data_IF_725331978142
#
_entry.id   IF_725331978142
#
_cell.length_a   1.000
_cell.length_b   1.000
_cell.length_c   1.000
_cell.angle_alpha   90.00
_cell.angle_beta   90.00
_cell.angle_gamma   90.00
#
_symmetry.space_group_name_H-M   'P 1'
#
loop_
_entity.id
_entity.type
_entity.pdbx_description
1 polymer ?
#
# COMPACT_ATOMS: atom_id res chain seq x y z
N UNK A 1 -21.37 -2.14 16.22
CA UNK A 1 -21.80 -1.48 14.38
C UNK A 1 -20.69 -2.03 13.92
N UNK A 2 -20.85 -3.13 12.89
CA UNK A 2 -19.59 -3.36 11.87
C UNK A 2 -20.12 -2.53 10.49
N UNK A 3 -19.74 -0.89 10.65
CA UNK A 3 -19.70 0.01 9.61
C UNK A 3 -18.87 -0.52 8.32
N UNK A 4 -19.16 0.03 7.24
CA UNK A 4 -17.97 -0.13 6.31
C UNK A 4 -16.68 1.03 6.64
N UNK A 5 -15.86 0.61 6.79
CA UNK A 5 -14.42 1.64 6.45
C UNK A 5 -13.67 1.64 4.98
N UNK A 6 -13.57 2.97 5.15
CA UNK A 6 -12.99 3.55 4.17
C UNK A 6 -11.73 4.42 4.44
N UNK A 7 -10.39 4.19 3.88
CA UNK A 7 -9.10 4.31 3.70
C UNK A 7 -8.94 4.91 2.32
N UNK A 8 -7.89 6.32 2.37
CA UNK A 8 -7.50 6.09 1.14
C UNK A 8 -5.86 6.79 1.81
N UNK A 9 -5.18 6.36 0.54
CA UNK A 9 -3.88 7.44 0.28
C UNK A 9 -3.56 7.58 -0.78
N UNK A 10 -2.94 9.06 -0.84
CA UNK A 10 -2.58 10.37 -2.28
C UNK A 10 -1.58 9.34 -3.26
N UNK A 11 -1.88 9.48 -4.43
CA UNK A 11 -1.11 9.41 -5.36
C UNK A 11 -0.16 10.61 -5.49
N UNK A 12 1.06 10.38 -5.90
CA UNK A 12 2.55 10.96 -5.85
C UNK A 12 3.42 11.24 -7.05
N UNK A 13 3.88 12.40 -7.16
CA UNK A 13 5.26 12.44 -8.41
C UNK A 13 6.07 12.35 -7.75
N UNK A 14 7.16 11.75 -8.32
CA UNK A 14 8.96 12.11 -7.99
C UNK A 14 9.56 13.17 -8.99
N UNK A 15 10.04 14.17 -8.59
CA UNK A 15 10.68 14.92 -9.08
C UNK A 15 12.54 14.78 -9.39
N UNK A 16 12.69 14.47 -8.21
CA UNK A 16 14.40 14.06 -8.25
C UNK A 16 14.45 13.01 -7.86
N UNK A 17 15.57 12.22 -8.26
CA UNK A 17 16.23 11.10 -7.36
C UNK A 17 15.35 9.86 -7.76
N UNK A 18 14.32 9.52 -8.68
CA UNK A 18 13.47 8.60 -8.65
C UNK A 18 13.98 6.89 -8.70
N UNK A 19 15.13 7.16 -9.24
CA UNK A 19 15.75 5.80 -8.96
C UNK A 19 16.77 5.71 -7.75
N UNK A 20 16.97 6.88 -6.91
CA UNK A 20 17.63 6.55 -6.07
C UNK A 20 17.10 6.09 -4.70
N UNK A 21 15.67 6.10 -4.75
CA UNK A 21 15.14 5.10 -3.72
C UNK A 21 15.34 3.69 -4.32
N UNK A 22 15.90 2.75 -4.99
CA UNK A 22 16.10 1.85 -5.09
C UNK A 22 16.76 0.98 -4.12
N UNK A 23 17.26 -0.22 -3.28
CA UNK A 23 17.69 -0.25 -2.18
C UNK A 23 19.18 -0.41 -2.60
N UNK A 24 19.72 -0.74 -3.97
CA UNK A 24 21.06 -0.36 -4.45
C UNK A 24 21.36 0.64 -4.37
N UNK A 25 20.84 1.15 -5.12
CA UNK A 25 21.33 2.57 -5.15
C UNK A 25 21.78 3.56 -3.56
N UNK A 26 20.41 3.35 -2.71
CA UNK A 26 21.12 4.16 -1.77
C UNK A 26 21.86 3.26 -0.47
N UNK A 27 21.81 2.40 -0.68
CA UNK A 27 22.88 1.29 0.29
C UNK A 27 24.11 2.05 -0.29
N UNK A 28 24.56 2.39 -1.72
CA UNK A 28 25.80 2.65 -2.22
C UNK A 28 26.05 4.37 -2.41
N UNK A 29 25.25 5.16 -2.33
CA UNK A 29 25.22 6.93 -2.47
C UNK A 29 24.21 7.62 -1.63
N UNK A 30 24.02 6.62 -0.81
CA UNK A 30 22.73 7.34 0.20
C UNK A 30 21.48 7.84 -0.43
N UNK A 31 20.87 8.06 -0.59
CA UNK A 31 19.37 8.81 -1.68
C UNK A 31 18.72 9.66 -0.83
N UNK A 32 18.37 10.68 -2.12
CA UNK A 32 17.48 11.55 -1.35
C UNK A 32 16.35 12.03 -2.62
N UNK A 33 15.36 12.24 -2.09
CA UNK A 33 14.24 12.12 -3.51
C UNK A 33 12.98 13.13 -2.95
N UNK A 34 12.34 14.04 -3.84
CA UNK A 34 11.64 14.96 -3.42
C UNK A 34 10.54 14.48 -4.06
N UNK A 35 9.62 14.42 -3.31
CA UNK A 35 8.47 13.75 -3.83
C UNK A 35 7.13 15.00 -3.61
N UNK A 36 5.71 15.23 -3.94
CA UNK A 36 4.16 15.95 -4.00
C UNK A 36 3.57 14.89 -3.92
N UNK A 37 2.45 14.73 -3.18
CA UNK A 37 1.38 14.14 -3.18
C UNK A 37 0.18 15.08 -4.16
N UNK A 38 -0.53 14.33 -5.07
CA UNK A 38 -1.29 14.76 -5.78
C UNK A 38 -2.70 15.15 -5.55
N UNK A 39 -3.73 15.87 -6.01
CA UNK A 39 -5.18 16.02 -5.39
C UNK A 39 -5.68 13.91 -6.12
N UNK A 40 -4.98 12.97 -6.01
CA UNK A 40 -5.70 12.04 -6.47
C UNK A 40 -5.75 11.24 -5.83
N UNK A 41 -6.50 9.89 -5.12
CA UNK A 41 -6.48 8.86 -4.69
C UNK A 41 -6.22 8.04 -4.92
N UNK A 42 -5.66 6.54 -4.10
CA UNK A 42 -6.73 5.25 -4.37
C UNK A 42 -7.14 5.23 -3.01
N UNK A 43 -8.70 5.08 -3.07
CA UNK A 43 -9.42 4.68 -2.12
C UNK A 43 -9.32 2.49 -1.69
N UNK A 44 -9.73 2.21 -1.14
CA UNK A 44 -9.43 1.06 0.09
C UNK A 44 -11.21 1.12 0.93
N UNK A 45 -12.47 0.16 0.63
CA UNK A 45 -13.71 -0.24 1.40
C UNK A 45 -13.37 -1.47 1.45
N UNK A 46 -13.50 -1.55 3.39
CA UNK A 46 -13.91 -2.66 3.54
C UNK A 46 -14.84 -3.09 4.33
N UNK A 47 -15.77 -4.16 4.58
CA UNK A 47 -17.11 -4.53 4.85
C UNK A 47 -16.73 -6.03 5.07
N UNK A 48 -17.29 -6.56 6.32
CA UNK A 48 -17.84 -7.46 7.09
C UNK A 48 -18.99 -8.35 5.90
N UNK A 49 -18.13 -9.42 5.69
CA UNK A 49 -18.70 -10.75 4.43
C UNK A 49 -19.66 -11.14 5.22
N UNK A 50 -20.80 -11.87 4.81
CA UNK A 50 -21.37 -12.59 5.54
C UNK A 50 -21.13 -14.12 5.81
N UNK A 51 -20.72 -14.68 5.17
CA UNK A 51 -19.75 -16.10 5.00
C UNK A 51 -18.87 -15.61 5.02
N UNK A 52 -17.88 -16.65 5.25
CA UNK A 52 -16.34 -16.75 5.86
C UNK A 52 -15.46 -16.23 4.81
N UNK A 53 -15.77 -16.55 3.86
CA UNK A 53 -14.93 -16.36 2.03
C UNK A 53 -14.56 -14.55 2.19
N UNK A 54 -13.59 -14.62 1.10
CA UNK A 54 -12.76 -13.11 0.90
C UNK A 54 -13.06 -12.88 -0.36
N UNK A 55 -13.70 -11.87 -0.55
CA UNK A 55 -13.84 -10.91 -1.98
C UNK A 55 -13.22 -9.34 -2.16
N UNK A 56 -12.42 -9.90 -2.90
CA UNK A 56 -11.23 -8.64 -3.35
C UNK A 56 -11.78 -7.95 -4.43
N UNK A 57 -12.15 -6.64 -5.14
CA UNK A 57 -12.30 -6.22 -6.38
C UNK A 57 -11.29 -5.17 -6.44
N UNK A 58 -10.54 -5.10 -7.42
CA UNK A 58 -10.01 -4.08 -8.33
C UNK A 58 -9.92 -3.98 -9.50
N UNK A 59 -9.14 -4.35 -10.48
CA UNK A 59 -9.23 -4.24 -11.96
C UNK A 59 -9.60 -5.74 -12.10
N UNK A 60 -9.42 -6.68 -11.22
CA UNK A 60 -10.55 -7.99 -11.22
C UNK A 60 -10.81 -7.91 -10.20
N UNK A 61 -11.57 -9.49 -10.15
CA UNK A 61 -12.70 -9.68 -8.69
C UNK A 61 -12.22 -11.51 -8.68
N UNK A 62 -11.67 -11.29 -6.97
CA UNK A 62 -10.87 -12.82 -7.25
C UNK A 62 -12.08 -13.18 -5.56
N UNK A 63 -12.54 -14.49 -5.57
CA UNK A 63 -13.71 -14.57 -4.36
C UNK A 63 -12.39 -16.15 -3.79
N UNK A 64 -12.61 -16.22 -2.82
CA UNK A 64 -11.23 -16.70 -2.18
C UNK A 64 -11.87 -17.57 -0.98
N UNK A 65 -11.17 -18.87 -0.77
CA UNK A 65 -12.21 -19.17 0.87
C UNK A 65 -10.98 -19.29 1.75
N UNK A 66 -9.90 -18.72 1.66
CA UNK A 66 -8.86 -18.81 2.36
C UNK A 66 -8.00 -17.66 1.39
N UNK A 67 -6.85 -17.06 2.52
CA UNK A 67 -6.54 -15.53 1.92
C UNK A 67 -5.06 -16.68 1.10
N UNK A 68 -4.77 -17.60 1.69
CA UNK A 68 -3.55 -18.49 0.66
C UNK A 68 -3.61 -18.52 -0.95
N UNK A 69 -4.94 -18.49 -1.14
CA UNK A 69 -5.77 -18.71 -2.10
C UNK A 69 -5.31 -17.15 -3.20
N UNK A 70 -4.94 -16.11 -2.59
CA UNK A 70 -5.26 -14.61 -3.27
C UNK A 70 -3.98 -15.09 -4.15
N UNK A 71 -4.60 -14.62 -5.39
CA UNK A 71 -3.52 -14.44 -6.76
C UNK A 71 -2.73 -13.09 -6.36
N UNK A 72 -3.27 -11.87 -6.83
CA UNK A 72 -2.44 -10.57 -6.11
C UNK A 72 -2.14 -10.28 -4.62
N UNK A 73 -0.63 -10.06 -4.89
CA UNK A 73 0.31 -11.20 -4.10
C UNK A 73 0.52 -9.71 -2.97
N UNK A 74 0.09 -8.26 -3.33
CA UNK A 74 0.51 -7.03 -2.20
C UNK A 74 -1.38 -7.49 -1.20
N UNK A 75 -2.49 -8.17 -1.88
CA UNK A 75 -3.53 -8.39 -1.07
C UNK A 75 -2.87 -9.50 -0.15
N UNK A 76 -2.69 -10.45 -0.93
CA UNK A 76 -1.86 -11.75 -0.23
C UNK A 76 -1.18 -11.80 0.75
N UNK A 77 0.19 -11.19 0.47
CA UNK A 77 0.78 -10.82 1.67
C UNK A 77 0.44 -10.00 3.04
N UNK A 78 -0.33 -8.74 2.22
CA UNK A 78 -0.93 -7.98 3.53
C UNK A 78 -2.27 -8.64 4.33
N UNK A 79 -2.39 -9.73 3.89
CA UNK A 79 -3.74 -10.29 4.67
C UNK A 79 -3.37 -11.26 5.11
N UNK A 80 -1.89 -11.71 4.72
CA UNK A 80 -1.80 -13.05 5.49
C UNK A 80 -0.63 -12.33 7.08
N UNK A 81 -0.05 -11.49 6.60
CA UNK A 81 0.80 -10.88 7.80
C UNK A 81 -0.11 -10.17 8.46
N UNK A 82 -1.44 -9.59 8.50
CA UNK A 82 -2.24 -8.79 9.52
C UNK A 82 -3.60 -10.48 9.83
N UNK A 83 -2.86 -11.25 9.80
CA UNK A 83 -3.78 -12.73 10.21
C UNK A 83 -5.40 -12.57 9.91
N UNK A 84 -5.17 -12.25 8.80
CA UNK A 84 -6.68 -11.82 8.23
C UNK A 84 -6.96 -13.55 7.32
N UNK A 85 -8.01 -14.43 7.74
CA UNK A 85 -8.66 -15.55 6.48
C UNK A 85 -9.43 -15.60 6.04
N UNK A 86 -10.68 -14.83 5.97
CA UNK A 86 -11.54 -14.99 5.96
C UNK A 86 -12.72 -14.06 6.29
N UNK A 87 -14.26 -13.58 5.83
CA UNK A 87 -14.80 -13.04 6.44
C UNK A 87 -14.90 -11.22 5.68
N UNK A 88 -13.99 -10.75 4.76
CA UNK A 88 -14.30 -9.90 4.37
C UNK A 88 -14.40 -9.13 2.64
N UNK A 89 -14.94 -8.57 2.56
CA UNK A 89 -15.27 -7.62 1.03
C UNK A 89 -14.24 -6.59 1.07
N UNK A 90 -13.23 -6.62 0.50
CA UNK A 90 -12.73 -5.36 0.02
C UNK A 90 -12.45 -4.80 -1.10
N UNK A 91 -12.61 -3.51 -1.37
CA UNK A 91 -12.54 -2.65 -2.82
C UNK A 91 -11.73 -1.83 -3.39
N UNK A 92 -10.96 -1.79 -4.16
CA UNK A 92 -10.01 -1.01 -4.31
C UNK A 92 -10.75 -0.10 -5.46
N UNK A 93 -10.55 1.73 -5.56
CA UNK A 93 -11.04 2.53 -6.53
C UNK A 93 -9.69 3.32 -6.60
N UNK A 94 -9.23 3.38 -7.44
CA UNK A 94 -8.25 4.46 -8.06
C UNK A 94 -8.66 5.65 -8.74
N UNK A 95 -7.97 6.54 -8.05
CA UNK A 95 -8.82 8.38 -9.41
C UNK A 95 -7.97 8.08 -10.39
N UNK A 96 -7.21 7.62 -10.66
CA UNK A 96 -6.46 7.74 -12.11
C UNK A 96 -5.95 5.78 -12.25
N UNK A 97 -6.01 5.38 -13.39
CA UNK A 97 -5.95 4.61 -13.92
C UNK A 97 -4.30 3.88 -13.29
N UNK A 98 -4.25 2.62 -12.69
CA UNK A 98 -3.14 2.32 -11.97
C UNK A 98 -1.59 2.01 -13.06
N UNK A 99 -2.11 0.94 -14.51
CA UNK A 99 -1.17 0.83 -14.95
C UNK A 99 -0.72 1.63 -15.68
N UNK A 100 0.64 1.85 -15.89
CA UNK A 100 1.32 2.63 -17.01
C UNK A 100 1.64 4.09 -16.21
N UNK A 101 1.12 4.29 -15.17
CA UNK A 101 0.68 5.98 -14.63
C UNK A 101 2.31 6.75 -14.25
N UNK A 102 2.87 5.51 -13.51
CA UNK A 102 4.07 6.22 -13.26
C UNK A 102 3.94 6.70 -11.79
N UNK A 103 2.78 6.86 -11.25
CA UNK A 103 2.87 7.52 -10.06
C UNK A 103 2.28 7.10 -8.99
N UNK A 104 3.28 6.02 -8.73
CA UNK A 104 3.44 5.40 -7.27
C UNK A 104 2.29 4.46 -6.73
N UNK A 105 1.03 3.94 -7.99
CA UNK A 105 -0.31 3.92 -7.01
C UNK A 105 -0.04 2.45 -6.35
N UNK A 106 0.94 1.63 -6.80
CA UNK A 106 1.35 0.26 -5.94
C UNK A 106 1.37 0.45 -4.50
N UNK A 107 2.02 1.45 -4.23
CA UNK A 107 2.54 1.87 -2.83
C UNK A 107 1.48 2.75 -2.36
N UNK A 108 0.63 3.40 -3.04
CA UNK A 108 -0.57 3.75 -2.61
C UNK A 108 -1.43 2.88 -1.85
N UNK A 109 -1.62 2.15 -3.07
CA UNK A 109 -2.41 1.00 -2.39
C UNK A 109 -2.12 0.26 -1.60
N UNK A 110 -0.79 0.09 -1.58
CA UNK A 110 -0.65 -1.18 -0.25
C UNK A 110 -0.62 0.03 1.33
N UNK A 111 -0.41 1.50 1.10
CA UNK A 111 -0.23 1.76 2.75
C UNK A 111 -2.16 1.76 2.39
N UNK A 112 -2.98 2.24 1.91
CA UNK A 112 -4.60 2.38 2.27
C UNK A 112 -4.94 0.76 2.47
N UNK A 113 -4.36 -0.04 1.68
CA UNK A 113 -4.72 -1.56 2.67
C UNK A 113 -4.59 -1.60 4.09
N UNK A 114 -3.24 -1.24 4.13
CA UNK A 114 -2.74 -1.40 5.51
C UNK A 114 -3.43 -0.42 6.52
N UNK A 115 -3.41 0.21 6.42
CA UNK A 115 -4.84 1.40 7.01
C UNK A 115 -6.01 1.29 7.25
N UNK A 116 -6.64 1.24 6.30
CA UNK A 116 -8.21 0.19 6.28
C UNK A 116 -8.24 -1.17 7.08
N UNK A 117 -6.94 -1.67 7.19
CA UNK A 117 -6.89 -3.52 7.94
C UNK A 117 -7.21 -3.27 9.00
N UNK A 118 -5.94 -1.95 9.32
CA UNK A 118 -5.26 -2.09 10.82
C UNK A 118 -6.78 -1.08 11.63
N UNK A 119 -7.68 -0.42 11.09
CA UNK A 119 -8.54 0.55 11.41
C UNK A 119 -9.80 -0.24 11.78
N UNK A 120 -9.71 -1.49 10.86
CA UNK A 120 -11.04 -2.52 10.87
C UNK A 120 -10.69 -3.68 11.87
N UNK A 121 -9.02 -3.86 12.44
CA UNK A 121 -9.03 -4.39 13.63
C UNK A 121 -9.09 -3.50 15.48
N UNK A 122 -9.22 -2.25 14.87
CA UNK A 122 -9.77 -1.28 16.20
C UNK A 122 -7.74 -1.02 16.89
N UNK A 123 -6.85 -0.95 15.68
CA UNK A 123 -5.89 -0.70 15.91
C UNK A 123 -4.55 0.66 15.14
N UNK A 124 -4.61 1.13 15.96
CA UNK A 124 -4.02 2.60 15.54
C UNK A 124 -2.16 2.66 14.79
N UNK A 125 -1.87 3.03 13.92
CA UNK A 125 -0.60 2.75 13.38
C UNK A 125 -0.39 3.74 12.69
N UNK A 126 1.16 4.71 13.27
CA UNK A 126 1.66 5.73 12.80
C UNK A 126 1.58 5.71 11.19
N UNK A 127 1.98 6.97 10.87
CA UNK A 127 2.59 7.05 9.34
C UNK A 127 3.57 6.63 9.16
N UNK A 128 4.83 6.61 10.16
CA UNK A 128 5.81 6.23 10.11
C UNK A 128 5.72 4.55 10.04
N UNK A 129 4.96 4.11 10.88
CA UNK A 129 5.04 2.73 10.85
C UNK A 129 3.98 2.34 9.62
N UNK A 130 3.15 2.68 9.16
CA UNK A 130 2.20 2.17 7.69
C UNK A 130 3.49 1.87 6.74
N UNK A 131 4.25 3.34 6.53
CA UNK A 131 5.72 3.13 5.51
C UNK A 131 6.56 2.15 5.49
N UNK A 132 6.35 1.82 6.90
CA UNK A 132 7.87 0.51 6.94
C UNK A 132 7.12 -0.93 6.49
N UNK A 133 5.74 -0.67 7.10
CA UNK A 133 5.23 -2.09 6.64
C UNK A 133 4.78 -1.87 5.52
N UNK A 134 4.23 -0.85 4.59
CA UNK A 134 4.05 -1.34 3.42
C UNK A 134 5.91 -1.22 2.54
N UNK A 135 6.56 -0.93 2.99
CA UNK A 135 7.65 -1.34 2.54
C UNK A 135 8.62 -2.95 2.59
N UNK A 136 7.86 -3.10 4.01
CA UNK A 136 8.20 -4.50 4.08
C UNK A 136 7.70 -5.88 3.47
N UNK A 137 5.85 -5.27 2.95
CA UNK A 137 5.45 -5.97 2.20
C UNK A 137 5.46 -6.03 0.70
N UNK A 138 5.76 -4.69 0.06
CA UNK A 138 6.17 -4.67 -1.19
C UNK A 138 7.78 -4.97 -1.77
N UNK A 139 8.62 -4.69 -0.66
CA UNK A 139 9.92 -4.96 -1.32
C UNK A 139 10.73 -6.48 -0.79
N UNK A 140 10.25 -6.46 0.23
CA UNK A 140 10.44 -8.32 1.27
C UNK A 140 9.58 -9.05 1.04
N UNK A 141 8.40 -9.20 0.82
CA UNK A 141 7.44 -10.14 0.81
C UNK A 141 7.21 -10.45 -0.45
N UNK A 142 7.04 -9.27 -0.98
CA UNK A 142 6.53 -9.20 -2.75
C UNK A 142 7.28 -9.40 -3.86
N UNK A 143 8.46 -9.26 -3.11
CA UNK A 143 10.24 -9.14 -3.82
C UNK A 143 10.10 -8.55 -5.10
N UNK A 144 9.48 -7.14 -4.68
CA UNK A 144 9.69 -6.25 -5.72
C UNK A 144 10.59 -5.43 -5.63
N UNK A 145 10.89 -4.85 -6.82
CA UNK A 145 12.45 -4.11 -6.94
C UNK A 145 12.07 -2.94 -6.81
N UNK A 146 11.30 -2.27 -5.81
CA UNK A 146 10.97 -0.73 -5.79
C UNK A 146 11.56 -0.25 -4.58
N UNK A 147 12.01 1.06 -4.70
CA UNK A 147 12.58 1.41 -3.20
C UNK A 147 11.48 2.11 -2.26
N UNK A 148 11.81 2.59 -1.31
CA UNK A 148 11.00 3.08 -0.27
C UNK A 148 10.13 4.25 -0.01
N UNK A 149 10.80 5.32 -1.06
CA UNK A 149 10.41 7.05 -1.06
C UNK A 149 8.51 6.19 -1.30
N UNK A 150 8.47 5.69 -2.10
CA UNK A 150 6.66 5.73 -2.60
C UNK A 150 6.09 4.42 -1.49
N UNK A 151 6.30 4.07 -0.53
CA UNK A 151 5.67 3.99 0.50
C UNK A 151 5.44 4.94 1.82
N UNK A 152 6.79 5.98 2.12
CA UNK A 152 6.59 6.76 2.81
C UNK A 152 5.64 8.46 2.78
N UNK A 153 6.26 8.67 1.25
CA UNK A 153 5.70 9.59 0.62
C UNK A 153 3.98 9.60 0.43
N UNK A 154 3.09 7.95 0.30
CA UNK A 154 1.85 7.77 0.45
C UNK A 154 1.74 7.68 1.75
N UNK A 155 2.72 6.82 3.11
CA UNK A 155 2.05 7.06 4.21
C UNK A 155 1.93 8.89 4.81
N UNK A 156 3.07 9.39 4.33
CA UNK A 156 2.53 10.87 5.08
C UNK A 156 1.96 11.75 4.66
N UNK A 157 1.64 11.85 2.63
CA UNK A 157 1.22 12.85 1.96
C UNK A 157 1.68 14.19 1.91
N UNK A 158 1.24 14.94 1.09
CA UNK A 158 1.49 15.80 0.87
C UNK A 158 3.00 16.06 0.38
N UNK A 159 3.73 17.47 0.08
CA UNK A 159 4.85 17.67 -0.05
C UNK A 159 5.93 17.12 0.83
N UNK A 160 7.12 16.33 0.31
CA UNK A 160 8.31 15.44 1.02
C UNK A 160 9.26 15.56 0.28
N UNK A 161 10.33 15.93 1.64
CA UNK A 161 11.73 15.46 1.25
C UNK A 161 12.28 14.42 2.06
N UNK A 162 12.67 13.29 1.58
CA UNK A 162 13.05 12.09 2.01
C UNK A 162 14.38 11.74 1.98
N UNK A 163 15.46 11.39 3.09
CA UNK A 163 16.80 10.98 2.36
C UNK A 163 16.70 9.95 3.21
N UNK A 164 17.45 9.05 2.30
CA UNK A 164 18.04 7.49 2.91
C UNK A 164 19.20 7.66 3.00
N UNK A 165 20.04 7.17 4.23
CA UNK A 165 21.20 7.42 4.33
C UNK A 165 22.19 5.79 4.38
N UNK A 166 23.10 5.21 4.31
CA UNK A 166 23.77 4.32 3.87
C UNK A 166 24.18 3.76 5.01
N UNK A 167 24.17 2.13 4.83
CA UNK A 167 24.27 1.03 5.97
C UNK A 167 25.24 1.04 6.23
#
# INVERSE_FOLDING_TARGET
SWGMIVSRAPLRMSFVGGGSDMPAYYRENGGAVLSTSLNKYVYLTINKKFDNDLRLSYSNTEIVSDSSQIKHPIFRNTLELLKFKGGLEITSISDIPSQGSGLGSSSSFTVALLHALSTYKGEHISKQELGRLASHIEIDLCKDTIGKQDQYAAAFGGFNFIEFNKD
#
